data_IF_148668192479
#
_entry.id   IF_148668192479
#
_cell.length_a   1.000
_cell.length_b   1.000
_cell.length_c   1.000
_cell.angle_alpha   90.00
_cell.angle_beta   90.00
_cell.angle_gamma   90.00
#
_symmetry.space_group_name_H-M   'P 1'
#
loop_
_entity.id
_entity.type
_entity.pdbx_description
1 polymer ?
#
# COMPACT_ATOMS: atom_id res chain seq x y z
N UNK A 1 -5.49 -14.97 8.38
CA UNK A 1 -6.51 -14.49 7.45
C UNK A 1 -6.26 -15.94 6.59
N UNK A 2 -7.30 -16.57 6.32
CA UNK A 2 -7.49 -17.63 5.01
C UNK A 2 -6.20 -17.24 3.78
N UNK A 3 -5.30 -18.01 3.04
CA UNK A 3 -5.01 -17.86 2.18
C UNK A 3 -5.23 -18.80 1.18
N UNK A 4 -6.97 -19.02 1.26
CA UNK A 4 -7.47 -19.30 0.08
C UNK A 4 -7.86 -18.40 -1.03
N UNK A 5 -7.60 -18.72 -1.92
CA UNK A 5 -7.70 -18.01 -3.06
C UNK A 5 -9.05 -17.36 -3.16
N UNK A 6 -9.97 -18.65 -3.60
CA UNK A 6 -11.34 -18.69 -3.58
C UNK A 6 -12.21 -18.07 -2.98
N UNK A 7 -11.93 -17.58 -2.01
CA UNK A 7 -12.42 -17.07 -0.32
C UNK A 7 -11.74 -15.32 -0.46
N UNK A 8 -11.32 -15.11 -1.62
CA UNK A 8 -11.04 -13.45 -1.81
C UNK A 8 -11.43 -12.61 -3.23
N UNK A 9 -12.52 -11.83 -2.94
CA UNK A 9 -12.66 -10.92 -4.34
C UNK A 9 -12.22 -9.73 -3.96
N UNK A 10 -11.65 -9.42 -5.27
CA UNK A 10 -10.78 -7.90 -5.61
C UNK A 10 -11.97 -6.89 -6.31
N UNK A 11 -12.30 -6.10 -6.26
CA UNK A 11 -13.23 -4.73 -6.24
C UNK A 11 -12.21 -3.61 -7.01
N UNK A 12 -12.29 -3.26 -8.45
CA UNK A 12 -11.37 -2.41 -9.05
C UNK A 12 -13.00 -0.98 -9.70
N UNK A 13 -12.40 -0.05 -9.75
CA UNK A 13 -12.89 0.99 -9.94
C UNK A 13 -14.39 1.59 -9.17
N UNK A 14 -14.23 1.14 -8.10
CA UNK A 14 -15.35 2.09 -7.11
C UNK A 14 -14.62 2.86 -5.71
N UNK A 15 -14.80 3.49 -5.27
CA UNK A 15 -14.98 4.88 -4.57
C UNK A 15 -15.39 4.06 -3.25
N UNK A 16 -16.83 3.37 -3.19
CA UNK A 16 -17.37 3.14 -2.52
C UNK A 16 -17.59 1.42 -1.83
N UNK A 17 -17.34 1.35 -0.65
CA UNK A 17 -17.34 -0.28 -0.54
C UNK A 17 -18.43 -0.44 -0.25
N UNK A 18 -19.53 -0.18 0.23
CA UNK A 18 -20.67 -0.92 0.48
C UNK A 18 -21.91 -0.83 -0.81
N UNK A 19 -21.84 0.55 -1.90
CA UNK A 19 -22.59 0.43 -2.58
C UNK A 19 -21.88 0.19 -4.13
N UNK A 20 -22.54 -0.70 -4.92
CA UNK A 20 -21.75 -1.39 -6.20
C UNK A 20 -22.11 0.14 -7.57
N UNK A 21 -21.17 0.87 -7.67
CA UNK A 21 -20.55 1.75 -8.76
C UNK A 21 -20.86 1.14 -10.45
N UNK A 22 -21.25 1.67 -11.39
CA UNK A 22 -21.47 1.41 -12.95
C UNK A 22 -20.42 1.06 -13.27
N UNK A 23 -19.32 1.81 -12.65
CA UNK A 23 -17.77 1.23 -13.30
C UNK A 23 -16.81 0.45 -12.41
N UNK A 24 -17.72 -0.64 -11.68
CA UNK A 24 -16.68 -1.33 -10.60
C UNK A 24 -16.80 -2.85 -11.36
N UNK A 25 -15.42 -3.43 -11.34
CA UNK A 25 -15.22 -4.42 -11.96
C UNK A 25 -15.38 -5.33 -10.45
N UNK A 26 -15.34 -6.80 -10.50
CA UNK A 26 -15.32 -7.79 -9.56
C UNK A 26 -14.58 -9.28 -10.19
N UNK A 27 -13.89 -9.43 -9.53
CA UNK A 27 -12.97 -10.55 -9.89
C UNK A 27 -12.83 -11.55 -8.55
N UNK A 28 -13.04 -13.01 -8.97
CA UNK A 28 -12.69 -13.88 -8.01
C UNK A 28 -10.78 -14.12 -8.33
N UNK A 29 -10.14 -14.20 -7.15
CA UNK A 29 -8.74 -14.32 -7.16
C UNK A 29 -8.28 -15.98 -7.12
N UNK A 30 -7.34 -16.13 -8.62
CA UNK A 30 -6.94 -17.21 -8.86
C UNK A 30 -5.22 -17.62 -7.92
N UNK A 31 -4.88 -16.79 -7.39
CA UNK A 31 -3.59 -17.20 -6.60
C UNK A 31 -2.80 -15.85 -5.91
N UNK A 32 -2.65 -16.40 -4.41
CA UNK A 32 -2.46 -15.28 -3.62
C UNK A 32 -0.75 -15.73 -3.51
N UNK A 33 0.09 -14.67 -3.68
CA UNK A 33 1.66 -15.46 -2.82
C UNK A 33 1.94 -14.31 -2.14
N UNK A 34 2.03 -14.93 -1.08
CA UNK A 34 2.95 -14.05 -0.19
C UNK A 34 4.13 -13.75 0.61
N UNK A 35 4.94 -12.91 0.08
CA UNK A 35 6.66 -13.06 0.50
C UNK A 35 7.28 -14.36 1.10
N UNK A 36 8.13 -15.19 0.76
CA UNK A 36 8.37 -16.27 1.67
C UNK A 36 8.72 -15.95 2.45
N UNK A 37 9.74 -15.01 2.61
CA UNK A 37 10.35 -14.15 3.55
C UNK A 37 9.38 -13.63 4.84
N UNK A 38 8.15 -13.47 4.67
CA UNK A 38 7.35 -12.66 5.62
C UNK A 38 7.60 -13.09 6.96
N UNK A 39 7.92 -12.31 8.06
CA UNK A 39 7.60 -12.43 9.33
C UNK A 39 7.06 -11.45 10.38
N UNK A 40 5.78 -12.00 10.66
CA UNK A 40 4.69 -11.04 11.22
C UNK A 40 5.25 -10.60 12.77
N UNK A 41 6.41 -11.20 13.37
CA UNK A 41 6.55 -10.48 14.48
C UNK A 41 7.08 -9.30 14.36
N UNK A 42 8.49 -9.12 12.96
CA UNK A 42 8.89 -7.68 13.03
C UNK A 42 8.06 -7.46 11.51
N UNK A 43 7.20 -7.65 11.08
CA UNK A 43 6.65 -7.15 9.70
C UNK A 43 7.51 -7.03 8.98
N UNK A 44 8.44 -7.90 8.81
CA UNK A 44 9.77 -7.70 7.43
C UNK A 44 8.73 -8.52 6.22
N UNK A 45 8.90 -8.21 4.79
CA UNK A 45 8.67 -8.58 4.20
C UNK A 45 7.02 -8.27 4.25
N UNK A 46 5.94 -7.63 4.25
CA UNK A 46 5.23 -7.37 4.19
C UNK A 46 4.12 -6.68 3.20
N UNK A 47 4.62 -8.06 2.27
CA UNK A 47 4.15 -7.89 1.06
C UNK A 47 3.44 -9.16 0.20
N UNK A 48 2.27 -8.95 -0.53
CA UNK A 48 1.66 -10.08 -1.55
C UNK A 48 1.22 -9.61 -3.15
N UNK A 49 1.08 -10.59 -3.50
CA UNK A 49 1.02 -10.59 -4.94
C UNK A 49 -0.33 -11.21 -5.20
N UNK A 50 -1.98 -10.68 -5.66
CA UNK A 50 -2.78 -11.16 -5.81
C UNK A 50 -3.38 -11.29 -7.47
N UNK A 51 -3.13 -12.95 -8.22
CA UNK A 51 -3.41 -12.74 -9.54
C UNK A 51 -5.21 -12.88 -9.77
N UNK A 52 -5.45 -12.01 -10.14
CA UNK A 52 -7.15 -11.99 -10.98
C UNK A 52 -7.18 -13.35 -11.39
N UNK A 53 -8.42 -14.00 -11.79
CA UNK A 53 -8.65 -15.24 -12.38
C UNK A 53 -8.89 -14.34 -13.84
N UNK A 54 -9.66 -13.72 -13.96
CA UNK A 54 -9.94 -12.99 -15.52
C UNK A 54 -8.75 -11.63 -15.10
N UNK A 55 -8.52 -10.90 -16.67
CA UNK A 55 -7.80 -10.01 -16.68
C UNK A 55 -8.80 -8.53 -16.88
N UNK A 56 -8.19 -7.47 -15.60
CA UNK A 56 -8.63 -6.25 -15.53
C UNK A 56 -9.22 -5.70 -17.25
N UNK A 57 -10.27 -5.03 -17.13
CA UNK A 57 -10.52 -4.21 -18.34
C UNK A 57 -9.91 -2.44 -17.85
N UNK A 58 -9.01 -1.73 -18.33
CA UNK A 58 -8.11 -0.74 -18.06
C UNK A 58 -9.16 0.41 -19.10
N UNK A 59 -10.06 1.55 -18.07
CA UNK A 59 -10.67 2.40 -18.57
C UNK A 59 -10.29 3.80 -18.24
N UNK A 60 -11.29 4.55 -17.31
CA UNK A 60 -11.37 5.94 -17.05
C UNK A 60 -11.26 5.73 -15.27
N UNK A 61 -12.04 4.53 -14.91
CA UNK A 61 -11.48 4.29 -13.47
C UNK A 61 -10.74 2.97 -12.64
N UNK A 62 -10.22 2.35 -13.92
CA UNK A 62 -9.43 1.46 -13.21
C UNK A 62 -8.10 1.61 -14.35
N UNK A 63 -6.76 1.80 -13.62
CA UNK A 63 -5.29 1.83 -14.63
C UNK A 63 -4.47 1.16 -13.72
N UNK A 64 -3.44 1.09 -14.26
CA UNK A 64 -2.42 0.35 -13.72
C UNK A 64 -1.45 1.45 -12.96
N UNK A 65 -0.65 1.44 -12.06
CA UNK A 65 -0.01 2.50 -11.45
C UNK A 65 1.89 1.84 -11.97
N UNK A 66 2.61 2.43 -11.57
CA UNK A 66 4.27 2.35 -12.21
C UNK A 66 4.58 1.68 -11.07
N UNK A 67 5.86 0.77 -11.18
CA UNK A 67 6.92 0.58 -10.10
C UNK A 67 7.83 1.37 -9.95
N UNK A 68 8.46 1.43 -8.74
CA UNK A 68 9.68 2.29 -8.96
C UNK A 68 10.99 1.79 -10.20
N UNK A 69 11.89 2.55 -10.75
CA UNK A 69 12.52 2.00 -11.52
C UNK A 69 13.86 2.60 -11.00
N UNK A 70 15.41 2.30 -11.31
CA UNK A 70 16.70 3.07 -11.57
C UNK A 70 16.43 4.80 -11.28
N UNK A 71 15.19 5.21 -12.11
CA UNK A 71 15.26 6.54 -11.87
C UNK A 71 14.48 7.90 -10.63
N UNK A 72 13.92 6.61 -9.89
CA UNK A 72 13.02 6.82 -8.90
C UNK A 72 13.56 7.16 -7.12
N UNK A 73 14.63 7.38 -7.74
CA UNK A 73 15.49 7.44 -6.31
C UNK A 73 15.15 9.08 -5.39
N UNK A 74 14.83 10.11 -6.09
CA UNK A 74 14.55 11.53 -5.88
C UNK A 74 12.98 11.16 -4.70
N UNK A 75 11.98 10.15 -5.19
CA UNK A 75 10.90 9.59 -4.77
C UNK A 75 10.72 9.20 -3.10
N UNK A 76 12.10 8.81 -2.95
CA UNK A 76 12.37 8.52 -1.39
C UNK A 76 12.86 9.55 -0.48
N UNK A 77 13.37 10.83 -1.10
CA UNK A 77 13.85 11.50 -0.39
C UNK A 77 12.98 12.41 0.98
N UNK A 78 13.69 12.42 2.07
CA UNK A 78 12.80 12.87 3.03
C UNK A 78 11.95 14.66 2.81
N UNK A 79 10.87 14.56 2.82
CA UNK A 79 9.68 15.54 3.04
C UNK A 79 9.61 15.37 1.57
N UNK A 80 9.51 14.66 0.55
CA UNK A 80 8.91 14.41 -0.82
C UNK A 80 7.60 14.01 -0.33
N UNK A 81 6.48 14.64 -0.83
CA UNK A 81 5.09 14.42 -0.60
C UNK A 81 4.51 13.60 -1.22
N UNK A 82 3.87 12.35 -1.10
CA UNK A 82 3.16 11.42 -1.53
C UNK A 82 2.10 11.16 -1.05
N UNK A 83 1.06 10.32 -1.38
CA UNK A 83 -0.67 10.19 -1.13
C UNK A 83 -0.41 8.70 -1.20
N UNK A 84 -1.33 8.46 -0.13
CA UNK A 84 -2.13 7.17 0.12
C UNK A 84 -3.70 7.40 0.14
N UNK A 85 -4.45 6.36 -0.39
CA UNK A 85 -5.85 6.20 -0.37
C UNK A 85 -6.45 4.94 0.47
N UNK A 86 -7.42 5.18 1.04
CA UNK A 86 -8.26 3.91 1.33
C UNK A 86 -9.53 4.23 2.42
N UNK A 87 -10.49 3.15 2.48
CA UNK A 87 -11.25 3.21 3.51
C UNK A 87 -11.40 2.73 4.44
N UNK A 88 -10.14 3.17 5.37
CA UNK A 88 -9.60 3.01 6.69
C UNK A 88 -10.32 3.77 7.73
N UNK A 89 -10.43 3.59 8.90
CA UNK A 89 -11.47 3.87 10.21
C UNK A 89 -10.80 3.99 10.86
N UNK A 90 -10.78 4.54 12.20
CA UNK A 90 -10.97 4.94 13.38
C UNK A 90 -12.37 4.10 14.37
N UNK A 91 -12.91 4.30 13.62
CA UNK A 91 -14.43 3.63 13.67
C UNK A 91 -14.62 1.69 13.43
N UNK A 92 -15.63 1.38 14.50
CA UNK A 92 -16.22 0.09 13.89
C UNK A 92 -16.45 -0.27 12.26
N UNK A 93 -16.54 1.00 11.71
CA UNK A 93 -17.20 0.69 9.85
C UNK A 93 -16.38 1.57 9.62
N UNK A 94 -15.60 1.03 8.36
CA UNK A 94 -14.91 1.86 7.24
C UNK A 94 -15.48 2.72 6.42
N UNK A 95 -14.88 4.30 5.96
CA UNK A 95 -15.45 5.59 5.84
C UNK A 95 -15.81 5.57 4.32
N UNK A 96 -16.75 6.23 3.93
CA UNK A 96 -17.38 6.35 2.65
C UNK A 96 -17.05 7.94 2.02
N UNK A 97 -16.78 8.38 1.32
CA UNK A 97 -16.48 7.43 0.01
C UNK A 97 -14.56 7.50 0.75
N UNK A 98 -14.29 6.81 -0.72
CA UNK A 98 -13.01 7.02 -0.37
C UNK A 98 -12.16 7.87 -0.01
N UNK A 99 -11.17 8.01 1.00
CA UNK A 99 -10.31 9.16 1.04
C UNK A 99 -9.09 9.05 0.88
N UNK A 100 -8.57 9.86 0.81
CA UNK A 100 -7.09 10.59 0.98
C UNK A 100 -6.45 10.84 1.42
N UNK A 101 -5.36 11.16 1.68
CA UNK A 101 -3.79 11.70 2.44
C UNK A 101 -2.79 11.91 1.85
N UNK A 102 -2.29 13.15 2.18
CA UNK A 102 -0.84 13.40 1.31
C UNK A 102 0.27 13.34 2.19
N UNK A 103 0.91 12.49 2.62
CA UNK A 103 2.10 12.17 3.67
C UNK A 103 3.22 12.55 2.76
N UNK A 104 4.33 13.38 3.83
CA UNK A 104 5.65 13.31 3.23
C UNK A 104 6.30 12.08 3.83
N UNK A 105 7.44 11.64 3.13
CA UNK A 105 8.54 10.67 3.32
C UNK A 105 9.32 11.00 4.97
N UNK A 106 9.18 10.05 5.39
CA UNK A 106 10.24 9.93 6.51
C UNK A 106 11.60 9.21 6.60
N UNK A 107 12.68 10.10 6.73
CA UNK A 107 14.07 9.31 6.57
C UNK A 107 13.69 7.81 7.94
N UNK A 108 14.68 6.81 7.87
CA UNK A 108 14.23 5.99 8.67
C UNK A 108 15.06 5.68 9.98
N UNK A 109 16.33 6.88 9.84
CA UNK A 109 16.59 7.07 11.12
C UNK A 109 15.76 8.23 11.70
N UNK A 110 15.04 9.29 11.41
CA UNK A 110 13.95 9.98 12.07
C UNK A 110 12.94 8.78 12.91
N UNK A 111 12.47 8.51 11.82
CA UNK A 111 11.42 7.15 11.95
C UNK A 111 11.66 6.73 13.44
N UNK A 112 12.54 6.15 13.37
CA UNK A 112 13.33 4.97 14.19
C UNK A 112 13.79 5.93 16.01
N UNK A 113 13.90 7.32 15.95
CA UNK A 113 13.39 8.08 16.99
C UNK A 113 12.04 8.08 17.81
N UNK A 114 11.04 7.83 17.03
CA UNK A 114 10.06 8.39 17.34
C UNK A 114 8.70 7.37 17.58
N UNK A 115 9.35 6.24 17.05
CA UNK A 115 8.35 5.20 17.12
C UNK A 115 9.14 3.83 17.44
N UNK A 116 7.84 3.22 17.98
CA UNK A 116 8.70 1.86 18.89
C UNK A 116 9.12 0.89 18.21
N UNK A 117 8.84 0.95 16.70
CA UNK A 117 9.15 -0.08 15.71
C UNK A 117 10.87 0.20 14.96
N UNK A 118 11.22 -0.84 14.90
CA UNK A 118 12.63 -0.86 14.23
C UNK A 118 12.18 -1.09 13.19
N UNK A 119 12.42 0.30 12.14
CA UNK A 119 12.11 0.12 11.00
C UNK A 119 13.88 -0.18 10.12
N UNK A 120 13.12 -1.24 9.38
CA UNK A 120 15.40 -1.59 8.87
C UNK A 120 14.98 -0.89 6.98
N UNK A 121 15.87 -1.59 6.58
CA UNK A 121 15.98 -0.77 4.90
C UNK A 121 15.08 -1.10 4.21
N UNK A 122 14.76 -2.45 4.17
CA UNK A 122 12.96 -3.18 3.74
C UNK A 122 11.94 -1.91 3.71
N UNK A 123 11.72 -1.39 4.92
CA UNK A 123 10.87 -0.20 4.93
C UNK A 123 10.87 0.99 5.19
N UNK A 124 9.72 1.80 4.65
CA UNK A 124 9.78 3.27 4.43
C UNK A 124 8.76 3.73 5.36
N UNK A 125 9.04 4.86 5.98
CA UNK A 125 8.15 5.42 6.65
C UNK A 125 7.52 6.47 5.95
N UNK A 126 6.25 7.06 5.97
CA UNK A 126 5.48 8.32 5.92
C UNK A 126 4.50 8.60 6.73
N UNK A 127 4.54 10.06 6.97
CA UNK A 127 3.77 10.49 7.96
C UNK A 127 4.01 11.82 8.63
N UNK A 128 2.49 12.34 9.31
CA UNK A 128 2.94 13.71 9.47
C UNK A 128 2.90 13.76 11.40
N UNK A 129 3.37 14.72 12.00
CA UNK A 129 3.69 14.84 13.33
C UNK A 129 2.43 15.29 13.87
N UNK A 130 1.30 15.64 13.26
CA UNK A 130 0.13 16.32 13.79
C UNK A 130 -1.29 15.20 13.92
N UNK A 131 -0.63 13.98 13.90
CA UNK A 131 -1.67 13.16 14.14
C UNK A 131 -2.29 12.62 12.98
N UNK A 132 -2.13 12.87 11.35
CA UNK A 132 -2.72 12.25 10.35
C UNK A 132 -2.05 11.30 9.59
N UNK A 133 -2.71 10.42 9.87
CA UNK A 133 -1.84 9.10 9.31
C UNK A 133 -3.21 8.12 8.69
N UNK A 134 -2.73 6.77 8.19
CA UNK A 134 -3.27 6.35 7.66
C UNK A 134 -3.94 5.15 8.73
N UNK A 135 -4.92 4.76 8.12
CA UNK A 135 -6.03 3.99 9.45
C UNK A 135 -5.93 2.47 9.27
N UNK A 136 -6.89 1.76 10.50
CA UNK A 136 -6.85 0.83 10.77
C UNK A 136 -8.43 -0.10 9.19
N UNK A 137 -7.93 -1.12 8.55
CA UNK A 137 -8.24 -1.24 7.06
C UNK A 137 -7.71 -0.51 6.12
N UNK A 138 -6.77 0.40 6.08
CA UNK A 138 -6.11 0.70 5.01
C UNK A 138 -4.54 -0.21 4.25
N UNK A 139 -4.59 -1.39 5.78
CA UNK A 139 -3.33 -2.15 4.95
C UNK A 139 -3.31 -2.80 3.77
N UNK A 140 -2.32 -2.68 3.07
CA UNK A 140 -2.27 -3.18 1.90
C UNK A 140 -2.21 -1.46 0.76
N UNK A 141 -2.81 -0.88 1.41
CA UNK A 141 -2.76 0.53 0.33
C UNK A 141 -1.44 1.23 0.06
N UNK A 142 -1.60 1.69 -1.22
CA UNK A 142 0.12 1.60 -1.98
C UNK A 142 -0.05 3.48 -1.56
N UNK A 143 0.97 3.27 -1.34
CA UNK A 143 2.29 5.03 -0.99
C UNK A 143 2.36 5.20 -2.31
N UNK A 144 2.04 6.33 -2.99
CA UNK A 144 1.96 6.92 -4.08
C UNK A 144 2.55 7.96 -4.25
N UNK A 145 3.97 8.24 -4.86
CA UNK A 145 4.83 10.04 -5.09
C UNK A 145 4.49 9.82 -6.99
N UNK A 146 4.57 11.20 -6.65
CA UNK A 146 4.23 11.72 -8.37
C UNK A 146 5.50 11.92 -9.01
N UNK A 147 6.09 11.42 -10.01
CA UNK A 147 6.83 11.27 -10.92
C UNK A 147 6.61 11.97 -12.32
N UNK A 148 7.94 11.89 -13.00
CA UNK A 148 7.73 12.96 -14.63
C UNK A 148 6.80 11.62 -15.48
N UNK A 149 7.22 10.32 -15.21
CA UNK A 149 5.85 9.43 -15.82
C UNK A 149 4.86 9.37 -15.35
N UNK A 150 4.47 10.14 -14.48
CA UNK A 150 2.76 9.54 -13.78
C UNK A 150 3.43 9.47 -11.87
N UNK A 151 2.66 8.95 -11.25
CA UNK A 151 1.94 8.40 -10.10
C UNK A 151 3.12 6.57 -10.29
N UNK A 152 3.73 6.39 -8.68
CA UNK A 152 4.56 5.45 -8.41
C UNK A 152 4.50 4.75 -7.45
N UNK A 153 4.35 3.79 -7.31
CA UNK A 153 3.80 3.04 -6.12
C UNK A 153 5.26 2.81 -5.29
N UNK A 154 5.67 3.66 -4.39
CA UNK A 154 7.05 3.19 -3.55
C UNK A 154 6.64 2.92 -2.29
N UNK A 155 5.81 2.72 -2.02
CA UNK A 155 5.43 1.62 -0.41
C UNK A 155 4.29 0.92 -0.21
N UNK A 156 4.23 -0.06 0.22
CA UNK A 156 2.16 -1.08 0.48
C UNK A 156 2.73 -0.69 2.23
N UNK A 157 1.08 -0.14 2.54
CA UNK A 157 1.08 -0.19 3.81
C UNK A 157 1.10 -0.84 4.26
N UNK A 158 2.14 -1.39 5.69
CA UNK A 158 2.38 -2.66 6.45
C UNK A 158 1.57 -2.02 8.00
N UNK A 159 2.30 -1.36 8.64
CA UNK A 159 1.93 -1.24 10.57
C UNK A 159 2.37 0.21 10.11
N UNK A 160 1.04 0.34 12.09
CA UNK A 160 1.10 2.02 12.21
C UNK A 160 0.17 1.51 13.75
N UNK A 161 0.67 2.75 14.55
CA UNK A 161 0.30 2.07 15.66
C UNK A 161 -1.43 2.47 16.11
N UNK A 162 -2.09 2.75 14.86
CA UNK A 162 -3.32 2.94 15.08
C UNK A 162 -3.64 4.77 14.53
N UNK A 163 -5.05 5.01 14.19
CA UNK A 163 -5.28 6.21 13.47
C UNK A 163 -4.73 7.25 14.43
N UNK A 164 -4.10 8.03 13.55
CA UNK A 164 -3.23 9.55 14.14
C UNK A 164 -3.01 9.58 15.64
N UNK A 165 -2.76 7.99 16.22
CA UNK A 165 -1.84 7.79 17.39
C UNK A 165 0.13 7.66 17.39
N UNK A 166 0.13 7.04 15.76
CA UNK A 166 1.83 7.05 15.55
C UNK A 166 1.99 8.63 14.82
N UNK A 167 3.55 8.13 15.10
CA UNK A 167 3.60 9.26 14.35
C UNK A 167 4.26 9.21 12.85
N UNK A 168 4.02 7.82 12.38
CA UNK A 168 4.21 8.07 11.20
C UNK A 168 3.72 6.62 10.87
N UNK A 169 3.51 6.25 9.76
CA UNK A 169 2.86 4.77 9.29
C UNK A 169 4.10 4.28 8.27
N UNK A 170 4.65 2.82 8.72
CA UNK A 170 5.56 2.07 8.11
C UNK A 170 4.73 1.16 6.60
N UNK A 171 5.56 1.21 5.52
CA UNK A 171 5.53 0.47 4.62
C UNK A 171 6.12 -0.36 3.59
N UNK A 172 6.11 -1.11 3.39
CA UNK A 172 7.46 -2.34 2.76
C UNK A 172 7.49 -1.39 1.64
N UNK A 173 9.26 -1.22 1.61
CA UNK A 173 9.82 0.07 0.34
C UNK A 173 9.76 -0.91 -0.85
N UNK A 174 8.83 -1.09 -1.86
CA UNK A 174 8.92 -1.21 -3.09
C UNK A 174 10.17 -1.51 -4.07
N UNK A 175 10.94 -1.01 -3.72
CA UNK A 175 12.10 -1.09 -4.23
C UNK A 175 12.80 -2.36 -4.43
N UNK A 176 13.07 -3.17 -3.12
CA UNK A 176 13.20 -4.34 -2.33
C UNK A 176 12.89 -5.28 -2.85
N UNK A 177 11.26 -5.43 -3.05
CA UNK A 177 10.74 -6.63 -3.82
C UNK A 177 10.24 -6.47 -5.49
N UNK A 178 10.99 -5.49 -6.30
CA UNK A 178 11.13 -5.70 -7.96
C UNK A 178 11.32 -7.12 -7.78
N UNK A 179 12.69 -7.68 -8.00
CA UNK A 179 12.92 -8.95 -8.79
C UNK A 179 12.09 -10.10 -7.59
N UNK A 180 11.54 -9.91 -7.08
CA UNK A 180 10.61 -10.82 -6.63
C UNK A 180 9.50 -11.07 -7.18
N UNK A 181 8.58 -9.92 -7.55
CA UNK A 181 7.50 -9.22 -7.99
C UNK A 181 7.84 -9.97 -9.70
N UNK A 182 9.04 -9.34 -9.94
CA UNK A 182 9.07 -9.88 -11.66
C UNK A 182 9.21 -10.94 -11.77
N UNK A 183 9.90 -12.44 -10.79
CA UNK A 183 9.85 -13.76 -10.60
C UNK A 183 8.89 -13.85 -10.89
N UNK A 184 7.54 -13.72 -10.01
CA UNK A 184 5.74 -14.18 -9.77
C UNK A 184 5.42 -13.79 -10.95
N UNK A 185 5.52 -13.00 -11.98
CA UNK A 185 5.00 -12.42 -13.19
C UNK A 185 5.26 -13.24 -14.25
N UNK A 186 6.51 -14.34 -14.32
CA UNK A 186 6.22 -15.11 -15.31
C UNK A 186 6.53 -16.54 -14.87
N UNK A 187 5.60 -16.62 -13.82
CA UNK A 187 5.75 -17.94 -13.00
C UNK A 187 4.13 -18.73 -12.61
#
# INVERSE_FOLDING_TARGET
RSLVSSEWTVRLGSVDVVSVGKSEQRFITSVIRVHPNYNSSSNENDIALIKLHDPAKLNNYVSTICLPDQDSGELYENGNLCHVAGWGSDRVYPVYPLSSLTLPIVSNRQCNTFDEFSVTDKMLCAGRQDGIDTCSGDGGSALMCNSSKGFVAVGINSVGEGCGKSKHGVYSDVRHYLDWIKVQLFS
#
